data_IF_220125744119
#
_entry.id   IF_220125744119
#
_cell.length_a   1.000
_cell.length_b   1.000
_cell.length_c   1.000
_cell.angle_alpha   90.00
_cell.angle_beta   90.00
_cell.angle_gamma   90.00
#
_symmetry.space_group_name_H-M   'P 1'
#
loop_
_entity.id
_entity.type
_entity.pdbx_description
1 polymer ?
#
# COMPACT_ATOMS: atom_id res chain seq x y z
N UNK A 1 27.47 -0.87 54.75
CA UNK A 1 26.30 0.43 54.03
C UNK A 1 26.95 0.98 53.15
N UNK A 2 27.19 0.52 51.81
CA UNK A 2 28.14 1.33 50.95
C UNK A 2 28.33 1.08 49.51
N UNK A 3 26.54 0.12 49.31
CA UNK A 3 26.10 0.14 48.07
C UNK A 3 25.94 1.25 47.68
N UNK A 4 26.62 2.57 47.35
CA UNK A 4 27.06 3.10 45.59
C UNK A 4 26.36 3.07 45.00
N UNK A 5 25.74 4.37 45.38
CA UNK A 5 25.02 5.67 44.26
C UNK A 5 25.38 5.22 42.51
N UNK A 6 26.65 4.59 42.75
CA UNK A 6 27.55 4.05 41.09
C UNK A 6 26.37 2.75 40.47
N UNK A 7 26.11 2.87 40.95
CA UNK A 7 24.96 1.22 40.22
C UNK A 7 23.92 1.90 39.77
N UNK A 8 23.13 2.91 40.48
CA UNK A 8 22.42 3.99 40.02
C UNK A 8 22.41 4.84 38.58
N UNK A 9 23.57 4.83 38.45
CA UNK A 9 24.05 5.85 37.70
C UNK A 9 24.29 5.10 35.95
N UNK A 10 24.75 3.73 36.26
CA UNK A 10 24.81 2.98 35.25
C UNK A 10 23.57 2.40 34.94
N UNK A 11 22.70 2.18 35.41
CA UNK A 11 21.06 1.63 34.76
C UNK A 11 20.14 2.69 34.02
N UNK A 12 20.53 4.17 34.96
CA UNK A 12 20.10 5.56 34.27
C UNK A 12 20.67 6.06 32.71
N UNK A 13 21.87 5.59 32.32
CA UNK A 13 22.76 5.58 30.96
C UNK A 13 22.10 4.36 29.68
N UNK A 14 21.32 3.41 30.23
CA UNK A 14 21.25 2.72 28.85
C UNK A 14 19.14 2.87 28.50
N UNK A 15 18.36 3.36 29.09
CA UNK A 15 17.37 3.91 28.33
C UNK A 15 17.61 5.22 27.59
N UNK A 16 17.82 5.14 26.71
CA UNK A 16 17.13 6.53 25.43
C UNK A 16 17.58 6.20 24.24
N UNK A 17 17.69 4.92 23.51
CA UNK A 17 17.97 4.99 22.39
C UNK A 17 16.53 5.76 21.40
N UNK A 18 16.24 6.24 21.70
CA UNK A 18 14.37 6.41 20.80
C UNK A 18 15.17 6.51 19.11
N UNK A 19 15.70 4.90 18.36
CA UNK A 19 15.84 5.22 17.41
C UNK A 19 14.13 5.99 16.37
N UNK A 20 14.44 6.79 16.00
CA UNK A 20 13.35 7.22 14.48
C UNK A 20 14.14 6.40 13.47
N UNK A 21 13.27 5.09 13.51
CA UNK A 21 12.92 4.31 11.94
C UNK A 21 13.01 5.59 11.24
N UNK A 22 13.44 4.73 9.78
CA UNK A 22 13.93 5.40 8.38
C UNK A 22 11.65 5.62 8.11
N UNK A 23 11.64 6.46 7.59
CA UNK A 23 10.39 7.06 7.05
C UNK A 23 9.77 6.41 5.88
N UNK A 24 9.49 5.32 5.69
CA UNK A 24 8.74 4.43 4.72
C UNK A 24 8.55 5.27 3.52
N UNK A 25 9.17 5.06 2.40
CA UNK A 25 8.64 6.00 1.26
C UNK A 25 7.35 5.08 0.91
N UNK A 26 5.77 5.68 1.01
CA UNK A 26 5.00 5.33 0.38
C UNK A 26 4.83 5.65 -0.48
N UNK A 27 5.47 6.60 -1.82
CA UNK A 27 4.97 6.66 -2.64
C UNK A 27 3.80 7.90 -2.84
N UNK A 28 3.74 8.53 -4.35
CA UNK A 28 2.96 9.82 -4.15
C UNK A 28 1.30 9.85 -3.84
N UNK A 29 0.40 10.43 -3.09
CA UNK A 29 -1.05 10.47 -2.38
C UNK A 29 -2.20 10.19 -3.75
N UNK A 30 -1.60 10.32 -4.78
CA UNK A 30 -2.45 10.23 -6.19
C UNK A 30 -1.82 9.63 -7.17
N UNK A 31 -2.16 8.28 -7.49
CA UNK A 31 -1.38 8.10 -8.67
C UNK A 31 -2.46 7.39 -9.95
N UNK A 32 -1.58 7.44 -11.21
CA UNK A 32 -2.37 6.85 -12.46
C UNK A 32 -1.97 5.62 -12.54
N UNK A 33 -2.74 4.82 -12.93
CA UNK A 33 -3.05 3.18 -13.51
C UNK A 33 -3.05 3.26 -14.89
N UNK A 34 -2.18 2.67 -15.57
CA UNK A 34 -2.61 2.90 -17.39
C UNK A 34 -3.70 1.46 -17.47
N UNK A 35 -4.13 1.65 -18.03
CA UNK A 35 -5.09 0.04 -19.13
C UNK A 35 -4.87 0.54 -19.93
N UNK A 36 -4.11 -0.48 -21.14
CA UNK A 36 -3.76 -0.94 -22.20
C UNK A 36 -4.72 0.28 -23.27
N UNK A 37 -6.29 -0.47 -23.05
CA UNK A 37 -6.81 -0.14 -24.38
C UNK A 37 -8.50 0.40 -23.30
N UNK A 38 -7.84 1.08 -22.13
CA UNK A 38 -9.42 1.90 -21.64
C UNK A 38 -8.63 2.95 -21.01
N UNK A 39 -7.70 3.76 -21.37
CA UNK A 39 -6.95 4.67 -20.46
C UNK A 39 -6.52 4.69 -19.58
N UNK A 40 -6.09 5.62 -18.85
CA UNK A 40 -5.54 5.54 -17.52
C UNK A 40 -6.68 5.98 -16.04
N UNK A 41 -6.33 5.19 -14.94
CA UNK A 41 -7.16 5.21 -13.76
C UNK A 41 -6.76 6.21 -12.80
N UNK A 42 -7.44 7.08 -12.11
CA UNK A 42 -6.98 8.14 -11.67
C UNK A 42 -6.93 7.28 -10.34
N UNK A 43 -6.19 6.72 -9.49
CA UNK A 43 -6.09 5.77 -8.31
C UNK A 43 -5.54 6.87 -6.99
N UNK A 44 -6.58 6.89 -5.75
CA UNK A 44 -6.73 7.66 -4.65
C UNK A 44 -5.74 6.55 -3.93
N UNK A 45 -4.14 6.65 -4.33
CA UNK A 45 -2.87 5.67 -3.52
C UNK A 45 -3.19 5.71 -1.59
N UNK A 46 -3.22 7.23 -1.25
CA UNK A 46 -3.68 7.55 0.17
C UNK A 46 -4.55 7.11 0.49
N UNK A 47 -5.85 7.03 0.25
CA UNK A 47 -6.76 7.02 1.06
C UNK A 47 -6.60 5.35 0.99
N UNK A 48 -6.37 4.43 0.33
CA UNK A 48 -5.80 2.99 0.19
C UNK A 48 -4.69 2.88 1.62
N UNK A 49 -3.89 3.86 1.28
CA UNK A 49 -3.04 3.72 2.82
C UNK A 49 -3.43 3.82 4.23
N UNK A 50 -4.50 4.89 4.26
CA UNK A 50 -4.95 5.16 5.32
C UNK A 50 -5.82 3.88 5.85
N UNK A 51 -6.50 3.49 5.11
CA UNK A 51 -7.75 2.82 5.11
C UNK A 51 -7.05 1.18 5.76
N UNK A 52 -6.01 1.07 4.68
CA UNK A 52 -5.96 -0.44 4.95
C UNK A 52 -4.60 -0.73 5.40
N UNK A 53 -3.56 0.22 5.57
CA UNK A 53 -2.16 0.21 6.31
C UNK A 53 -1.35 -0.98 5.79
N UNK A 54 -1.63 -2.15 5.17
CA UNK A 54 -0.57 -3.08 4.58
C UNK A 54 -0.69 -3.31 3.18
N UNK A 55 0.51 -2.72 2.82
CA UNK A 55 1.17 -2.57 1.37
C UNK A 55 0.96 -4.10 0.59
N UNK A 56 1.39 -4.78 1.31
CA UNK A 56 1.67 -6.04 0.01
C UNK A 56 0.01 -6.86 0.36
N UNK A 57 -1.03 -6.40 0.69
CA UNK A 57 -2.29 -6.41 0.11
C UNK A 57 -2.62 -6.39 -1.60
N UNK A 58 -1.54 -5.16 -2.05
CA UNK A 58 -1.64 -4.95 -3.11
C UNK A 58 -0.15 -5.81 -3.90
N UNK A 59 1.05 -5.47 -3.18
CA UNK A 59 2.32 -5.05 -3.31
C UNK A 59 2.66 -6.33 -3.25
N UNK A 60 2.14 -7.40 -2.87
CA UNK A 60 2.27 -9.01 -3.18
C UNK A 60 2.20 -9.44 -4.91
N UNK A 61 1.32 -9.09 -5.43
CA UNK A 61 0.85 -9.38 -6.87
C UNK A 61 2.07 -8.73 -7.80
N UNK A 62 2.56 -7.49 -7.59
CA UNK A 62 3.68 -6.29 -8.28
C UNK A 62 4.53 -5.85 -7.47
N UNK A 63 5.99 -5.06 -7.43
CA UNK A 63 6.83 -4.13 -6.93
C UNK A 63 6.02 -3.21 -6.87
N UNK A 64 6.18 -2.02 -5.92
CA UNK A 64 6.40 -1.16 -5.63
C UNK A 64 6.97 -0.05 -6.53
N UNK A 65 7.02 0.13 -7.97
CA UNK A 65 7.52 0.28 -9.15
C UNK A 65 6.96 0.99 -10.07
N UNK A 66 6.95 2.92 -10.79
CA UNK A 66 6.10 2.87 -11.59
C UNK A 66 6.12 1.91 -12.94
N UNK A 67 5.02 1.59 -13.27
CA UNK A 67 4.74 0.97 -14.67
C UNK A 67 4.99 -0.76 -14.73
N UNK A 68 5.34 -1.15 -13.39
CA UNK A 68 5.89 -2.55 -13.12
C UNK A 68 4.57 -3.53 -13.44
N UNK A 69 3.49 -3.28 -13.37
CA UNK A 69 2.31 -3.89 -13.79
C UNK A 69 2.15 -4.10 -15.43
N UNK A 70 2.71 -3.12 -16.06
CA UNK A 70 2.57 -3.54 -17.26
C UNK A 70 3.68 -3.97 -17.83
N UNK A 71 5.01 -3.89 -17.67
CA UNK A 71 6.34 -4.61 -17.53
C UNK A 71 6.04 -5.81 -17.26
N UNK A 72 5.16 -6.31 -15.84
CA UNK A 72 4.94 -7.20 -15.69
C UNK A 72 4.09 -8.37 -16.96
N UNK A 73 3.02 -7.45 -17.43
CA UNK A 73 2.59 -8.23 -18.11
C UNK A 73 2.77 -8.32 -19.82
N UNK A 74 3.86 -7.42 -20.25
CA UNK A 74 4.44 -7.78 -21.23
C UNK A 74 5.79 -8.83 -20.94
N UNK A 75 5.97 -9.16 -19.76
CA UNK A 75 7.00 -10.56 -19.40
C UNK A 75 6.09 -11.88 -19.65
N UNK A 76 4.88 -11.74 -19.19
CA UNK A 76 3.78 -13.31 -18.82
C UNK A 76 3.92 -13.31 -17.65
N UNK A 77 4.16 -12.41 -16.73
CA UNK A 77 4.25 -12.85 -15.56
C UNK A 77 3.19 -12.60 -14.81
N UNK A 78 2.06 -11.55 -15.51
CA UNK A 78 1.34 -11.39 -14.99
C UNK A 78 0.03 -11.49 -15.80
N UNK A 79 -1.27 -11.64 -15.30
CA UNK A 79 -2.39 -11.84 -16.51
C UNK A 79 -2.50 -10.55 -16.91
N UNK A 80 -3.30 -10.15 -17.85
CA UNK A 80 -3.74 -9.52 -18.11
C UNK A 80 -5.40 -8.92 -17.19
N UNK A 81 -5.49 -8.29 -16.67
CA UNK A 81 -6.65 -7.86 -15.95
C UNK A 81 -6.36 -7.99 -14.26
N UNK A 82 -5.40 -8.60 -14.25
CA UNK A 82 -5.29 -9.16 -12.87
C UNK A 82 -5.39 -8.62 -11.66
N UNK A 83 -4.73 -7.40 -11.69
CA UNK A 83 -4.42 -6.60 -11.15
C UNK A 83 -5.65 -6.09 -10.96
N UNK A 84 -6.51 -5.39 -11.78
CA UNK A 84 -7.98 -4.86 -11.81
C UNK A 84 -8.89 -5.96 -11.09
N UNK A 85 -8.80 -7.10 -11.35
CA UNK A 85 -9.71 -8.27 -10.39
C UNK A 85 -9.31 -8.16 -9.20
N UNK A 86 -8.01 -8.23 -8.78
CA UNK A 86 -8.30 -7.89 -7.33
C UNK A 86 -8.79 -6.35 -6.76
N UNK A 87 -8.49 -5.75 -7.55
CA UNK A 87 -8.86 -4.45 -7.10
C UNK A 87 -10.57 -4.29 -6.97
N UNK A 88 -11.40 -4.92 -8.14
CA UNK A 88 -12.97 -5.28 -8.17
C UNK A 88 -13.45 -6.36 -7.07
N UNK A 89 -12.77 -7.16 -6.64
CA UNK A 89 -13.25 -8.52 -5.86
C UNK A 89 -13.00 -7.96 -4.42
N UNK A 90 -11.86 -6.94 -4.29
CA UNK A 90 -11.77 -6.17 -2.98
C UNK A 90 -13.13 -5.47 -2.48
N UNK A 91 -13.30 -4.40 -3.49
CA UNK A 91 -14.35 -3.86 -3.79
C UNK A 91 -15.80 -4.34 -3.44
N UNK A 92 -15.66 -5.41 -4.00
CA UNK A 92 -16.97 -6.02 -4.29
C UNK A 92 -17.59 -6.93 -2.64
N UNK A 93 -16.54 -7.60 -1.80
CA UNK A 93 -16.53 -8.09 -0.89
C UNK A 93 -16.79 -6.80 0.27
N UNK A 94 -16.03 -5.76 -0.02
CA UNK A 94 -16.31 -4.69 1.14
C UNK A 94 -17.98 -3.90 0.86
N UNK A 95 -18.20 -4.30 -0.35
CA UNK A 95 -19.81 -3.61 -0.95
C UNK A 95 -20.74 -4.67 -0.46
N UNK A 96 -20.67 -5.56 -0.49
CA UNK A 96 -21.31 -7.61 0.24
C UNK A 96 -21.36 -7.44 1.71
N UNK A 97 -20.44 -6.47 2.23
CA UNK A 97 -19.97 -6.62 4.02
C UNK A 97 -20.85 -5.53 4.61
N UNK A 98 -21.20 -4.42 3.74
CA UNK A 98 -22.02 -3.51 3.86
C UNK A 98 -21.05 -2.19 4.39
N UNK A 99 -19.64 -2.35 3.87
CA UNK A 99 -19.09 -1.48 4.34
C UNK A 99 -18.42 -0.79 3.22
N UNK A 100 -17.62 0.88 3.59
CA UNK A 100 -17.34 1.39 2.77
C UNK A 100 -17.12 1.08 1.48
N UNK A 101 -16.86 0.91 0.43
CA UNK A 101 -15.65 0.26 -0.58
C UNK A 101 -15.46 1.00 -2.16
N UNK A 102 -14.84 1.24 -2.75
CA UNK A 102 -14.36 2.11 -4.56
C UNK A 102 -15.31 1.29 -5.03
N UNK A 103 -15.13 1.93 -6.26
CA UNK A 103 -16.26 1.63 -7.60
C UNK A 103 -16.16 -0.16 -7.69
N UNK A 104 -17.03 -0.23 -8.47
CA UNK A 104 -17.01 -1.89 -9.30
C UNK A 104 -17.60 -2.02 -10.44
N UNK A 105 -17.89 -0.85 -10.97
CA UNK A 105 -18.14 -0.48 -12.20
C UNK A 105 -17.10 -0.67 -13.00
N UNK A 106 -16.89 -0.94 -14.50
CA UNK A 106 -16.09 -0.46 -15.59
C UNK A 106 -16.24 0.49 -15.91
N UNK A 107 -17.32 1.77 -16.01
CA UNK A 107 -17.28 3.20 -16.09
C UNK A 107 -17.30 4.17 -15.31
N UNK A 108 -17.09 3.63 -13.95
CA UNK A 108 -16.51 4.37 -12.73
C UNK A 108 -15.18 4.45 -13.10
N UNK A 109 -14.45 3.60 -13.37
CA UNK A 109 -12.95 3.47 -13.28
C UNK A 109 -12.02 4.52 -14.30
N UNK A 110 -13.33 3.51 -15.54
CA UNK A 110 -12.59 4.18 -17.13
C UNK A 110 -13.92 4.76 -17.32
N UNK A 111 -14.28 6.30 -16.94
CA UNK A 111 -14.55 7.31 -17.88
C UNK A 111 -14.43 7.72 -18.93
N UNK A 112 -15.23 7.58 -20.08
CA UNK A 112 -15.06 8.13 -21.55
C UNK A 112 -14.59 9.17 -21.25
#
# INVERSE_FOLDING_TARGET
MKTSLWMLFVIFLVFIFVSAGPSENKGAPDISIGAESKGQVAFPHKTHQDTLKECDTCHSLFPKEPNSIQKLIGEGKLQKKQVMNHCRDCHKEKTAAGEKAGPTSCATCHPK
#
